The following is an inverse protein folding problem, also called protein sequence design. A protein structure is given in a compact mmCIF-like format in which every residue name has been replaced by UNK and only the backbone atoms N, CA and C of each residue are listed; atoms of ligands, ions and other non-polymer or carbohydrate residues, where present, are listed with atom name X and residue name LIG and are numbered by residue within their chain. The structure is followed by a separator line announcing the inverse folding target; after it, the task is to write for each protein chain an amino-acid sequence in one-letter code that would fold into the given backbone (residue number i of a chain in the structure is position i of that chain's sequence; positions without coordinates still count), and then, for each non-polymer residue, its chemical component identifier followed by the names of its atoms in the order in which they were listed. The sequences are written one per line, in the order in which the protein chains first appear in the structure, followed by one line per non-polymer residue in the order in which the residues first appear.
data_IF_085927852810
#
_entry.id   IF_085927852810
#
_cell.length_a   1.000
_cell.length_b   1.000
_cell.length_c   1.000
_cell.angle_alpha   90.00
_cell.angle_beta   90.00
_cell.angle_gamma   90.00
#
_symmetry.space_group_name_H-M   'P 1'
#
loop_
_entity.id
_entity.type
_entity.pdbx_description
1 polymer ?
#
# COMPACT_ATOMS: atom_id res chain seq x y z
N UNK A 1 -3.30 -11.31 15.83
CA UNK A 1 -3.56 -11.25 14.63
C UNK A 1 -4.56 -11.78 13.66
N UNK A 2 -5.18 -13.20 14.31
CA UNK A 2 -6.49 -13.43 13.85
C UNK A 2 -8.09 -12.45 14.67
N UNK A 3 -7.41 -11.64 16.01
CA UNK A 3 -8.14 -10.87 16.82
C UNK A 3 -8.35 -9.43 16.03
N UNK A 4 -7.05 -9.12 15.39
CA UNK A 4 -6.61 -7.89 14.60
C UNK A 4 -6.88 -7.95 12.84
N UNK A 5 -7.41 -8.81 12.21
CA UNK A 5 -8.04 -8.98 11.03
C UNK A 5 -9.24 -8.88 10.57
N UNK A 6 -9.77 -8.39 9.65
CA UNK A 6 -11.36 -9.13 9.47
C UNK A 6 -12.49 -8.73 10.45
N UNK A 7 -11.75 -7.90 11.49
CA UNK A 7 -12.76 -7.44 12.70
C UNK A 7 -13.11 -6.03 13.36
N UNK A 8 -14.16 -5.47 14.12
CA UNK A 8 -13.88 -4.33 14.26
C UNK A 8 -12.52 -3.47 14.60
N UNK A 9 -12.37 -2.53 14.67
CA UNK A 9 -11.32 -1.80 14.73
C UNK A 9 -11.50 -0.40 14.76
N UNK A 10 -10.26 0.44 14.72
CA UNK A 10 -10.50 2.31 14.76
C UNK A 10 -10.31 2.67 13.53
N UNK A 11 -10.07 2.04 12.67
CA UNK A 11 -9.97 2.91 10.92
C UNK A 11 -11.13 2.77 10.16
N UNK A 12 -11.38 3.65 9.97
CA UNK A 12 -12.37 4.25 9.21
C UNK A 12 -12.28 3.90 7.79
N UNK A 13 -13.78 3.49 7.02
CA UNK A 13 -13.57 3.09 5.89
C UNK A 13 -14.86 4.38 4.77
N UNK A 14 -14.19 5.00 3.95
CA UNK A 14 -14.43 6.57 3.79
C UNK A 14 -15.64 6.16 3.10
N UNK A 15 -16.90 7.04 3.75
CA UNK A 15 -18.05 7.56 2.86
C UNK A 15 -18.66 6.77 3.32
N UNK A 16 -18.55 5.66 4.64
CA UNK A 16 -19.61 4.69 4.93
C UNK A 16 -19.93 5.08 6.24
N UNK A 17 -19.58 5.90 7.16
CA UNK A 17 -19.38 5.69 8.49
C UNK A 17 -19.52 4.58 9.46
N UNK A 18 -18.48 3.18 8.80
CA UNK A 18 -18.10 2.49 9.43
C UNK A 18 -16.89 2.49 9.83
N UNK A 19 -16.22 1.60 10.49
CA UNK A 19 -14.82 1.44 11.57
C UNK A 19 -14.81 -0.04 11.83
N UNK A 20 -13.61 -0.46 10.46
CA UNK A 20 -12.91 -1.64 10.40
C UNK A 20 -11.55 -1.74 11.03
N UNK A 21 -10.62 -3.12 11.21
CA UNK A 21 -9.32 -3.25 11.19
C UNK A 21 -8.45 -2.39 9.82
N UNK A 22 -7.01 -2.07 10.37
CA UNK A 22 -7.02 -1.16 9.43
C UNK A 22 -6.13 -2.23 8.31
N UNK A 23 -5.78 -3.32 7.96
CA UNK A 23 -5.88 -4.44 7.04
C UNK A 23 -7.25 -3.88 5.74
N UNK A 24 -8.45 -4.32 6.53
CA UNK A 24 -9.60 -4.20 5.75
C UNK A 24 -9.82 -2.84 5.36
N UNK A 25 -9.91 -2.19 6.15
CA UNK A 25 -9.96 -0.44 5.94
C UNK A 25 -9.13 0.30 4.94
N UNK A 26 -7.68 -0.31 4.52
CA UNK A 26 -6.42 0.04 3.79
C UNK A 26 -7.08 -0.42 2.62
N UNK A 27 -7.81 -1.81 2.12
CA UNK A 27 -7.88 -1.87 1.29
C UNK A 27 -9.13 -1.43 0.96
N UNK A 28 -10.34 -1.84 1.37
CA UNK A 28 -11.73 -0.71 0.82
C UNK A 28 -11.48 0.26 0.56
N UNK A 29 -10.56 1.62 1.41
CA UNK A 29 -10.19 2.87 0.55
C UNK A 29 -9.50 2.81 -0.47
N UNK A 30 -8.51 1.70 -0.46
CA UNK A 30 -7.58 1.69 -1.33
C UNK A 30 -8.10 1.41 -2.83
N UNK A 31 -9.30 0.60 -2.70
CA UNK A 31 -10.17 0.05 -3.97
C UNK A 31 -11.08 1.42 -4.18
N UNK A 32 -11.92 2.18 -3.54
CA UNK A 32 -12.20 3.38 -3.63
C UNK A 32 -11.61 4.35 -4.36
N UNK A 33 -10.18 4.64 -4.02
CA UNK A 33 -8.85 5.67 -4.38
C UNK A 33 -9.02 5.28 -5.88
N UNK A 34 -8.73 3.89 -6.25
CA UNK A 34 -8.42 3.21 -7.32
C UNK A 34 -9.17 3.06 -8.37
N UNK A 35 -10.66 2.81 -8.05
CA UNK A 35 -11.80 2.02 -8.86
C UNK A 35 -11.79 3.04 -10.23
N UNK A 36 -11.71 4.29 -10.18
CA UNK A 36 -12.26 5.10 -11.21
C UNK A 36 -11.11 5.78 -11.93
N UNK A 37 -9.73 5.46 -11.99
CA UNK A 37 -8.36 5.72 -12.83
C UNK A 37 -8.47 7.28 -12.28
N UNK A 38 -9.02 7.74 -11.31
CA UNK A 38 -9.31 9.49 -11.38
C UNK A 38 -7.99 10.17 -10.25
N UNK A 39 -7.01 8.88 -9.71
CA UNK A 39 -6.35 9.34 -8.78
C UNK A 39 -4.78 10.00 -9.42
N UNK A 40 -4.24 10.35 -8.76
CA UNK A 40 -3.04 10.92 -9.08
C UNK A 40 -1.93 9.96 -10.04
N UNK A 41 -1.20 10.45 -10.41
CA UNK A 41 0.00 9.69 -11.49
C UNK A 41 0.92 10.32 -11.87
N UNK A 42 2.32 9.42 -11.47
CA UNK A 42 3.25 9.23 -11.61
C UNK A 42 4.20 9.14 -12.94
N UNK A 43 4.20 9.68 -13.97
CA UNK A 43 4.53 9.28 -15.47
C UNK A 43 6.66 9.63 -15.95
N UNK A 44 7.29 8.60 -15.69
CA UNK A 44 8.51 8.86 -15.66
C UNK A 44 9.09 7.37 -16.28
N UNK A 45 9.87 6.43 -15.62
CA UNK A 45 10.30 5.01 -16.05
C UNK A 45 9.49 4.42 -16.18
N UNK A 46 8.62 4.21 -15.13
CA UNK A 46 7.40 2.94 -14.86
C UNK A 46 6.22 4.06 -14.49
N UNK A 47 5.01 4.12 -15.24
CA UNK A 47 4.13 4.84 -14.68
C UNK A 47 3.37 4.46 -13.55
N UNK A 48 2.95 5.09 -12.72
CA UNK A 48 2.39 4.50 -10.92
C UNK A 48 1.45 5.30 -10.82
N UNK A 49 0.68 5.10 -9.81
CA UNK A 49 -0.36 5.86 -8.55
C UNK A 49 0.06 6.07 -7.49
N UNK A 50 1.12 6.67 -6.99
CA UNK A 50 1.53 6.24 -5.20
C UNK A 50 0.60 6.79 -4.33
N UNK A 51 -0.76 7.78 -4.65
CA UNK A 51 -1.71 7.79 -3.83
C UNK A 51 -2.81 6.15 -3.84
N UNK A 52 -2.42 5.50 -4.58
CA UNK A 52 -2.81 3.91 -4.07
C UNK A 52 -2.10 3.68 -2.66
N UNK A 53 -1.49 3.86 -2.17
CA UNK A 53 -0.65 3.80 -0.39
C UNK A 53 -0.62 4.29 0.20
N UNK A 54 -1.81 6.00 0.01
CA UNK A 54 -2.29 6.81 0.94
C UNK A 54 -3.15 6.03 2.18
N UNK A 55 -4.09 4.63 1.60
CA UNK A 55 -4.98 3.97 2.64
C UNK A 55 -4.10 3.30 4.01
N UNK A 56 -2.65 3.38 3.43
CA UNK A 56 -1.63 2.46 4.28
C UNK A 56 -1.50 3.56 5.39
N UNK A 57 -1.16 4.43 5.24
CA UNK A 57 -0.67 5.66 6.02
C UNK A 57 -2.38 5.91 6.67
N UNK A 58 -3.37 5.95 6.45
CA UNK A 58 -4.60 6.48 7.14
C UNK A 58 -4.73 5.83 8.22
N UNK A 59 -5.25 4.15 7.49
CA UNK A 59 -5.38 3.25 8.47
C UNK A 59 -4.76 2.78 9.57
N UNK A 60 -3.33 2.87 9.56
CA UNK A 60 -2.50 2.76 10.39
C UNK A 60 -2.34 4.07 11.08
N UNK A 61 -2.15 5.17 10.70
CA UNK A 61 -2.37 5.92 11.89
C UNK A 61 -3.51 6.48 12.49
N UNK A 62 -4.88 5.90 12.31
CA UNK A 62 -5.83 5.88 12.89
C UNK A 62 -5.49 4.63 14.18
N UNK A 63 -5.27 3.68 13.90
CA UNK A 63 -4.94 2.27 14.85
C UNK A 63 -3.42 3.02 15.65
N UNK A 64 -2.68 3.64 15.25
CA UNK A 64 -1.60 3.94 16.22
C UNK A 64 -2.32 5.40 17.05
N UNK A 65 -3.23 6.09 16.73
CA UNK A 65 -3.50 7.51 17.07
C UNK A 65 -2.77 8.57 17.11
N UNK A 66 -2.10 8.06 15.75
CA UNK A 66 -1.29 9.44 15.59
C UNK A 66 -1.65 10.68 15.03
N UNK A 67 -1.16 12.08 14.79
CA UNK A 67 -1.66 13.42 14.49
C UNK A 67 -1.59 13.39 12.91
N UNK A 68 -1.35 14.50 12.31
CA UNK A 68 -2.10 15.51 11.41
C UNK A 68 -0.53 15.01 10.59
N UNK A 69 0.18 15.60 11.45
CA UNK A 69 2.18 15.33 11.11
C UNK A 69 2.42 14.27 10.81
N UNK A 70 2.25 13.00 11.16
CA UNK A 70 2.71 11.76 11.04
C UNK A 70 2.18 10.94 9.84
N UNK A 71 0.48 11.36 9.60
CA UNK A 71 -0.50 11.28 8.13
C UNK A 71 0.30 12.03 7.41
N UNK A 72 1.03 13.03 7.38
CA UNK A 72 1.55 13.63 6.04
C UNK A 72 3.11 12.80 5.81
N UNK A 73 3.31 12.50 6.78
CA UNK A 73 4.79 11.94 6.90
C UNK A 73 4.69 10.58 5.68
N UNK A 74 3.77 9.96 6.56
CA UNK A 74 3.40 8.93 5.81
C UNK A 74 3.17 8.55 3.94
N UNK A 75 2.18 9.95 3.84
CA UNK A 75 1.65 10.19 2.28
C UNK A 75 3.03 10.61 1.59
N UNK A 76 3.46 11.19 2.42
CA UNK A 76 5.00 11.88 1.35
C UNK A 76 6.15 10.79 1.44
N UNK A 77 6.20 9.55 2.44
CA UNK A 77 6.99 8.55 1.88
C UNK A 77 5.90 7.49 0.61
N UNK A 78 5.23 7.51 0.88
CA UNK A 78 4.33 6.83 -0.07
C UNK A 78 4.88 7.04 -1.43
N UNK A 79 4.83 8.52 -1.80
CA UNK A 79 5.11 8.89 -3.04
C UNK A 79 6.42 8.92 -2.69
N UNK A 80 7.26 9.36 -2.18
CA UNK A 80 8.89 9.58 -2.30
C UNK A 80 9.99 7.88 -2.74
N UNK A 81 9.58 7.20 -2.34
CA UNK A 81 9.90 5.92 -2.19
C UNK A 81 9.29 4.94 -3.76
N UNK A 82 8.15 5.34 -3.84
CA UNK A 82 7.35 4.66 -5.32
C UNK A 82 7.87 4.88 -6.16
N UNK A 83 7.87 6.36 -6.26
CA UNK A 83 8.83 7.28 -7.58
C UNK A 83 10.13 6.75 -7.93
N UNK A 84 10.57 6.52 -6.85
CA UNK A 84 12.06 6.47 -6.70
C UNK A 84 12.34 5.19 -7.31
N UNK A 85 11.46 4.28 -6.86
CA UNK A 85 11.12 2.96 -7.42
C UNK A 85 11.22 2.62 -8.70
N UNK A 86 10.33 3.54 -9.30
CA UNK A 86 10.21 4.00 -10.56
C UNK A 86 11.28 4.11 -11.49
N UNK A 87 11.78 5.22 -11.23
CA UNK A 87 12.78 5.71 -11.85
C UNK A 87 14.36 4.73 -11.55
N UNK A 88 14.68 4.07 -10.40
CA UNK A 88 15.99 3.11 -10.30
C UNK A 88 15.43 1.77 -11.05
N UNK A 89 14.00 1.26 -11.68
CA UNK A 89 13.73 -0.07 -12.08
C UNK A 89 14.35 0.06 -13.34
N UNK A 90 14.98 0.71 -14.19
CA UNK A 90 15.23 1.25 -15.36
C UNK A 90 15.74 -0.55 -15.89
N UNK A 91 14.77 -0.76 -17.47
CA UNK A 91 14.04 0.19 -18.05
C UNK A 91 12.43 0.54 -17.69
N UNK A 92 12.47 0.21 -17.01
CA UNK A 92 10.87 0.02 -16.25
C UNK A 92 10.54 -1.72 -15.89
N UNK A 93 9.38 -2.27 -15.00
CA UNK A 93 9.03 -3.31 -14.46
C UNK A 93 8.46 -3.90 -15.71
N UNK A 94 7.36 -2.69 -15.98
CA UNK A 94 6.75 -3.24 -17.06
C UNK A 94 7.14 -3.20 -18.54
N UNK A 95 8.10 -3.35 -18.40
CA UNK A 95 9.63 -3.74 -19.65
C UNK A 95 9.59 -5.21 -19.51
N UNK A 96 9.61 -5.50 -18.18
CA UNK A 96 10.02 -6.93 -18.24
C UNK A 96 8.72 -7.75 -17.44
N UNK A 97 7.66 -7.47 -18.22
CA UNK A 97 6.43 -7.94 -17.81
C UNK A 97 5.93 -7.80 -16.59
N UNK A 98 6.47 -7.29 -15.56
CA UNK A 98 5.24 -6.54 -14.22
C UNK A 98 4.67 -5.17 -14.72
N UNK A 99 3.86 -5.78 -13.57
CA UNK A 99 2.95 -4.66 -13.01
C UNK A 99 3.26 -3.61 -11.72
N UNK A 100 3.19 -2.20 -11.68
CA UNK A 100 3.70 -1.01 -10.57
C UNK A 100 3.58 -1.87 -9.00
N UNK A 101 2.13 -2.22 -9.02
CA UNK A 101 2.15 -2.97 -7.97
C UNK A 101 3.23 -3.69 -7.00
N UNK A 102 3.76 -4.30 -8.27
CA UNK A 102 5.27 -4.96 -7.69
C UNK A 102 5.71 -4.11 -6.93
N UNK A 103 6.12 -2.64 -7.34
CA UNK A 103 7.03 -1.63 -6.21
C UNK A 103 5.77 -1.37 -5.12
N UNK A 104 4.46 -0.91 -5.17
CA UNK A 104 4.04 -1.04 -4.52
C UNK A 104 3.72 -2.16 -2.71
N UNK A 105 4.44 -3.17 -3.22
CA UNK A 105 4.59 -4.08 -2.19
C UNK A 105 5.59 -3.65 -1.17
N UNK A 106 6.83 -3.23 -2.20
CA UNK A 106 8.06 -3.02 -1.36
C UNK A 106 7.43 -1.60 -0.24
N UNK A 107 6.94 -0.70 -1.06
CA UNK A 107 6.27 0.47 -0.33
C UNK A 107 5.60 0.69 0.97
N UNK A 108 4.26 -0.09 0.36
CA UNK A 108 3.34 -0.23 1.51
C UNK A 108 3.75 -0.31 2.90
N UNK A 109 4.87 -1.34 2.95
CA UNK A 109 4.78 -1.66 4.62
C UNK A 109 5.96 -0.87 5.14
N UNK A 110 6.56 0.07 4.50
CA UNK A 110 7.51 0.86 4.97
C UNK A 110 6.46 2.11 5.51
N UNK A 111 5.55 2.47 4.57
CA UNK A 111 4.09 3.69 5.29
C UNK A 111 3.48 2.92 6.11
N UNK A 112 2.85 2.24 5.91
CA UNK A 112 2.48 1.06 7.43
C UNK A 112 3.55 0.93 8.56
N UNK A 113 4.46 0.47 8.36
CA UNK A 113 5.13 0.72 9.71
C UNK A 113 5.68 1.92 10.31
N UNK A 114 6.05 3.17 9.50
CA UNK A 114 6.30 4.58 9.66
C UNK A 114 4.66 5.29 10.53
N UNK A 115 3.73 4.24 10.46
CA UNK A 115 2.09 5.25 10.96
C UNK A 115 1.90 4.68 12.20
N UNK A 116 2.37 3.03 12.35
CA UNK A 116 2.33 2.30 13.71
C UNK A 116 3.78 3.08 14.38
N UNK A 117 4.89 3.96 14.10
CA UNK A 117 5.78 4.06 14.97
C UNK A 117 6.81 2.73 14.93
N UNK A 118 6.80 1.64 13.86
CA UNK A 118 7.63 1.10 13.90
C UNK A 118 8.87 1.32 13.68
N UNK A 119 9.67 0.38 14.78
CA UNK A 119 11.41 0.68 14.88
C UNK A 119 12.01 0.09 13.39
N UNK A 120 12.58 0.85 12.83
CA UNK A 120 13.59 0.36 11.40
C UNK A 120 13.68 -1.20 11.20
N UNK A 121 14.26 -1.76 11.76
CA UNK A 121 14.59 -3.10 11.64
C UNK A 121 13.12 -3.82 11.45
N UNK A 122 11.97 -3.78 12.40
CA UNK A 122 10.82 -4.01 11.82
C UNK A 122 10.00 -3.80 10.53
N UNK A 123 10.26 -2.76 10.37
CA UNK A 123 9.92 -2.01 8.73
C UNK A 123 10.58 -3.05 7.90
N UNK A 124 12.16 -3.04 8.20
CA UNK A 124 12.82 -4.07 7.04
C UNK A 124 12.51 -5.57 7.19
N UNK A 125 12.21 -5.65 8.34
CA UNK A 125 10.71 -7.57 7.93
C UNK A 125 9.98 -7.41 7.27
N UNK A 126 9.36 -6.24 7.50
CA UNK A 126 7.75 -6.07 6.79
C UNK A 126 7.93 -5.73 5.52
N UNK A 127 9.18 -5.30 5.02
CA UNK A 127 9.53 -5.15 3.64
C UNK A 127 9.91 -6.94 2.81
N UNK A 128 10.51 -7.47 3.25
CA UNK A 128 10.79 -8.80 3.51
C UNK A 128 9.51 -9.51 3.23
N UNK A 129 8.68 -9.47 4.29
CA UNK A 129 7.54 -10.50 4.00
C UNK A 129 6.23 -9.62 3.10
N UNK A 130 5.87 -8.36 2.83
CA UNK A 130 5.34 -7.86 1.81
C UNK A 130 5.49 -8.28 0.48
N UNK A 131 6.81 -7.94 0.02
CA UNK A 131 7.53 -7.83 -1.11
C UNK A 131 7.71 -9.55 -1.87
N UNK A 132 8.65 -10.62 -0.84
CA UNK A 132 8.38 -11.64 -1.11
C UNK A 132 7.36 -12.23 -1.85
N UNK A 133 6.29 -11.82 -1.44
CA UNK A 133 5.06 -12.64 -1.84
C UNK A 133 4.18 -12.05 -2.42
N UNK A 134 4.31 -10.67 -3.53
CA UNK A 134 4.14 -10.00 -4.12
C UNK A 134 4.27 -9.83 -5.42
N UNK A 135 4.50 -10.52 -6.53
CA UNK A 135 4.98 -10.19 -7.72
C UNK A 135 3.91 -10.66 -8.98
N UNK A 136 3.35 -9.18 -9.07
CA UNK A 136 2.23 -8.84 -9.99
C UNK A 136 2.34 -9.02 -11.69
N UNK A 137 1.78 -9.60 -12.00
CA UNK A 137 1.94 -9.91 -13.87
C UNK A 137 1.36 -9.03 -14.11
N UNK A 138 2.75 -8.17 -15.08
CA UNK A 138 1.85 -6.90 -16.36
C UNK A 138 0.21 -7.30 -17.05
N UNK A 139 0.34 -8.49 -17.32
CA UNK A 139 -1.08 -9.03 -17.90
C UNK A 139 -2.18 -8.45 -17.46
N UNK A 140 -2.70 -8.04 -16.18
CA UNK A 140 -3.64 -7.12 -15.27
C UNK A 140 -3.72 -6.15 -16.39
N UNK A 141 -2.99 -5.15 -16.96
CA UNK A 141 -3.03 -3.94 -17.83
C UNK A 141 -2.95 -4.07 -19.29
N UNK A 142 -3.11 -5.49 -19.51
CA UNK A 142 -2.85 -5.86 -21.19
C UNK A 142 -4.26 -6.46 -22.20
N UNK A 143 -4.64 -6.45 -22.73
CA UNK A 143 -5.43 -7.10 -23.61
C UNK A 143 -7.11 -6.11 -22.87
N UNK A 144 -8.18 -7.31 -23.13
CA UNK A 144 -9.61 -6.41 -22.61
C UNK A 144 -9.13 -6.28 -21.13
N UNK A 145 -9.19 -5.47 -20.40
CA UNK A 145 -9.32 -4.71 -18.89
C UNK A 145 -10.12 -5.21 -18.54
N UNK A 146 -9.89 -5.93 -16.88
CA UNK A 146 -10.53 -6.17 -16.31
C UNK A 146 -10.80 -5.31 -14.92
N UNK A 147 -11.35 -5.21 -13.74
CA UNK A 147 -11.48 -4.47 -12.52
C UNK A 147 -10.02 -4.63 -11.98
N UNK A 148 -9.28 -6.11 -12.30
CA UNK A 148 -7.99 -6.44 -11.97
C UNK A 148 -7.14 -5.18 -11.69
N UNK A 149 -6.65 -4.61 -13.09
CA UNK A 149 -6.17 -3.33 -13.79
C UNK A 149 -6.50 -2.17 -12.49
N UNK A 150 -7.83 -2.12 -11.84
CA UNK A 150 -7.56 -1.34 -10.90
C UNK A 150 -7.75 -1.76 -9.19
N UNK A 151 -7.79 -3.28 -9.06
CA UNK A 151 -7.32 -3.67 -8.03
C UNK A 151 -6.28 -4.29 -7.44
N UNK A 152 -5.47 -4.63 -8.25
CA UNK A 152 -3.85 -5.25 -8.23
C UNK A 152 -3.06 -4.22 -7.01
N UNK A 153 -2.94 -2.71 -7.08
CA UNK A 153 -2.35 -1.83 -6.46
C UNK A 153 -3.17 -1.63 -4.79
N UNK A 154 -4.06 -1.37 -4.59
CA UNK A 154 -5.24 -1.64 -3.33
C UNK A 154 -4.82 -3.27 -3.16
N UNK A 155 -4.41 -4.04 -3.17
CA UNK A 155 -4.23 -5.52 -2.74
C UNK A 155 -2.66 -5.41 -2.51
N UNK A 156 -1.52 -5.06 -2.70
CA UNK A 156 -0.31 -4.65 -2.50
C UNK A 156 -0.62 -3.56 -1.40
N UNK A 157 -0.83 -2.55 -1.39
CA UNK A 157 -1.25 -1.68 -0.52
C UNK A 157 -1.81 -2.49 1.20
N UNK A 158 -3.18 -3.78 0.99
CA UNK A 158 -3.62 -4.44 2.16
C UNK A 158 -2.17 -5.09 2.66
N UNK A 159 -1.14 -5.36 1.97
CA UNK A 159 -0.30 -6.62 1.84
C UNK A 159 1.01 -6.13 2.49
N UNK A 160 0.74 -4.83 2.26
CA UNK A 160 2.13 -4.19 2.86
C UNK A 160 1.67 -3.95 4.77
N UNK A 161 0.29 -3.51 4.73
CA UNK A 161 0.03 -2.93 5.94
C UNK A 161 -0.20 -4.34 6.97
N UNK A 162 -0.64 -5.80 6.27
CA UNK A 162 -0.62 -6.79 6.96
C UNK A 162 1.04 -7.39 7.58
N UNK A 163 1.92 -7.43 6.73
CA UNK A 163 3.30 -7.24 6.73
C UNK A 163 3.75 -6.60 7.84
N UNK A 164 3.56 -4.93 8.11
CA UNK A 164 3.77 -4.27 9.06
C UNK A 164 3.17 -5.17 10.41
N UNK A 165 1.82 -5.40 10.25
CA UNK A 165 1.36 -5.95 11.55
C UNK A 165 1.77 -7.14 12.14
N UNK A 166 2.74 -7.75 10.72
CA UNK A 166 3.52 -9.28 11.10
C UNK A 166 4.78 -9.22 11.98
N UNK A 167 5.27 -8.14 11.45
CA UNK A 167 6.85 -7.61 12.17
C UNK A 167 6.69 -6.85 13.19
N UNK A 168 5.59 -5.83 13.89
CA UNK A 168 5.09 -5.45 14.98
C UNK A 168 5.27 -6.47 16.02
N UNK A 169 4.55 -7.84 15.69
CA UNK A 169 4.64 -9.10 16.78
C UNK A 169 5.92 -10.21 16.30
N UNK A 170 7.06 -9.21 15.50
CA UNK A 170 8.46 -10.16 15.91
C UNK A 170 8.52 -11.37 14.88
N UNK A 171 7.79 -11.29 14.06
CA UNK A 171 7.79 -12.40 12.69
C UNK A 171 8.90 -11.43 11.39
#
# INVERSE_FOLDING_TARGET
LLDEIAAPGPATVIGTGKRVDAVSASLANALMIRCMDYNDIYWKQDPSHPSDIFPAALACCERAKSNGRDLIVGLVLGHEFEMRFCEAAFPGIRERGWHHATLTAFVSPIVAGRALNLRWEQIQHAIGISASRHATLGAVTAGKLTMMKNTVDPMATQSGVLAALLAEKGY
#
